data_IF_824382918246
#
_entry.id   IF_824382918246
#
_cell.length_a   1.000
_cell.length_b   1.000
_cell.length_c   1.000
_cell.angle_alpha   90.00
_cell.angle_beta   90.00
_cell.angle_gamma   90.00
#
_symmetry.space_group_name_H-M   'P 1'
#
loop_
_entity.id
_entity.type
_entity.pdbx_description
1 polymer ?
#
# COMPACT_ATOMS: atom_id res chain seq x y z
N UNK A 1 -15.96 11.20 6.26
CA UNK A 1 -15.61 10.13 5.09
C UNK A 1 -14.55 9.97 5.08
N UNK A 2 -14.02 8.49 5.19
CA UNK A 2 -12.48 7.79 5.16
C UNK A 2 -11.97 8.31 3.59
N UNK A 3 -11.27 8.66 2.58
CA UNK A 3 -10.67 8.49 1.82
C UNK A 3 -10.41 6.96 1.42
N UNK A 4 -10.58 7.10 -0.26
CA UNK A 4 -10.29 4.99 -0.39
C UNK A 4 -8.86 5.25 -0.44
N UNK A 5 -7.83 5.81 -0.16
CA UNK A 5 -6.41 5.56 0.15
C UNK A 5 -6.36 5.51 1.39
N UNK A 6 -7.15 6.20 2.01
CA UNK A 6 -7.21 5.77 3.84
C UNK A 6 -7.33 4.54 4.24
N UNK A 7 -8.45 3.93 3.27
CA UNK A 7 -9.39 2.47 3.69
C UNK A 7 -8.22 1.53 3.31
N UNK A 8 -7.81 1.54 2.07
CA UNK A 8 -6.45 1.05 1.53
C UNK A 8 -5.28 0.37 2.37
N UNK A 9 -4.90 1.64 2.94
CA UNK A 9 -3.63 2.13 3.85
C UNK A 9 -3.68 1.21 5.05
N UNK A 10 -5.23 1.42 6.15
CA UNK A 10 -5.74 1.27 7.11
C UNK A 10 -5.24 -0.78 7.13
N UNK A 11 -6.09 -0.74 5.62
CA UNK A 11 -6.33 -2.29 5.45
C UNK A 11 -5.15 -2.69 5.34
N UNK A 12 -3.65 -3.14 5.38
CA UNK A 12 -2.64 -3.15 5.16
C UNK A 12 -1.59 -2.94 6.27
N UNK A 13 -0.92 -4.13 6.90
CA UNK A 13 0.33 -3.13 7.79
C UNK A 13 1.44 -3.28 7.56
N UNK A 14 2.50 -2.88 7.77
CA UNK A 14 3.75 -2.74 7.98
C UNK A 14 4.75 -4.27 8.45
N UNK A 15 3.72 -5.38 9.14
CA UNK A 15 4.09 -6.45 9.51
C UNK A 15 3.76 -7.15 8.48
N UNK A 16 3.07 -6.88 7.31
CA UNK A 16 2.72 -8.23 6.54
C UNK A 16 3.84 -8.35 5.54
N UNK A 17 3.99 -9.31 5.24
CA UNK A 17 4.47 -9.67 4.03
C UNK A 17 4.16 -9.20 2.49
N UNK A 18 4.91 -9.65 1.47
CA UNK A 18 3.85 -8.99 0.13
C UNK A 18 3.11 -9.56 -0.25
N UNK A 19 2.98 -10.78 0.15
CA UNK A 19 2.01 -11.41 -0.29
C UNK A 19 0.65 -11.78 0.30
N UNK A 20 0.85 -11.37 1.47
CA UNK A 20 -0.66 -10.79 2.38
C UNK A 20 -1.15 -9.68 1.90
N UNK A 21 -0.31 -8.42 2.06
CA UNK A 21 -0.83 -7.41 1.26
C UNK A 21 -1.28 -7.53 -0.48
N UNK A 22 -0.99 -8.27 -1.11
CA UNK A 22 -1.36 -8.44 -2.17
C UNK A 22 -2.75 -9.45 -2.17
N UNK A 23 -2.91 -10.23 -1.23
CA UNK A 23 -4.64 -10.57 -0.90
C UNK A 23 -5.58 -9.57 -0.99
N UNK A 24 -5.06 -8.90 -0.10
CA UNK A 24 -5.68 -7.66 0.41
C UNK A 24 -6.19 -6.45 -0.76
N UNK A 25 -5.13 -6.64 -1.53
CA UNK A 25 -5.82 -5.68 -2.84
C UNK A 25 -5.95 -6.21 -3.57
N UNK A 26 -5.92 -7.56 -4.03
CA UNK A 26 -7.15 -8.37 -4.75
C UNK A 26 -8.27 -8.31 -4.33
N UNK A 27 -8.81 -8.39 -2.51
CA UNK A 27 -10.09 -8.19 -2.35
C UNK A 27 -10.73 -6.03 -2.58
N UNK A 28 -9.87 -5.65 -2.87
CA UNK A 28 -10.13 -4.10 -2.97
C UNK A 28 -10.75 -4.23 -4.53
N UNK A 29 -9.46 -4.61 -5.73
CA UNK A 29 -10.10 -4.91 -6.67
C UNK A 29 -11.63 -5.75 -7.01
N UNK A 30 -11.44 -6.46 -6.85
CA UNK A 30 -12.85 -7.00 -6.30
C UNK A 30 -14.03 -6.47 -6.42
N UNK A 31 -14.10 -5.57 -5.17
CA UNK A 31 -14.99 -4.58 -4.46
C UNK A 31 -15.20 -3.36 -5.15
N UNK A 32 -14.16 -2.90 -6.20
CA UNK A 32 -14.33 -1.82 -6.96
C UNK A 32 -15.14 -2.36 -8.61
N UNK A 33 -14.74 -3.85 -8.64
CA UNK A 33 -15.28 -4.42 -9.88
C UNK A 33 -17.12 -4.86 -9.52
N UNK A 34 -16.97 -5.26 -8.60
CA UNK A 34 -18.48 -5.56 -8.59
C UNK A 34 -19.10 -4.02 -7.58
N UNK A 35 -18.64 -3.32 -7.66
CA UNK A 35 -19.13 -1.74 -7.56
C UNK A 35 -19.86 -1.33 -8.97
N UNK A 36 -18.81 -1.02 -10.31
CA UNK A 36 -18.84 -0.87 -11.31
C UNK A 36 -20.22 -1.67 -12.01
N UNK A 37 -20.19 -3.16 -11.72
CA UNK A 37 -21.04 -4.14 -12.08
C UNK A 37 -22.63 -3.52 -11.71
N UNK A 38 -22.53 -2.99 -10.57
CA UNK A 38 -24.04 -2.53 -10.27
C UNK A 38 -24.13 -1.64 -10.21
N UNK A 39 -23.41 -0.51 -10.98
CA UNK A 39 -23.78 0.53 -11.56
C UNK A 39 -23.51 0.42 -13.10
N UNK A 40 -24.12 -0.43 -13.66
CA UNK A 40 -24.03 -1.48 -14.95
C UNK A 40 -23.06 -0.54 -15.91
N UNK A 41 -21.95 -0.07 -15.28
CA UNK A 41 -20.49 0.63 -15.96
C UNK A 41 -20.19 -0.71 -16.77
N UNK A 42 -20.35 -0.26 -18.62
CA UNK A 42 -19.81 -0.59 -19.21
C UNK A 42 -18.15 -0.74 -19.29
N UNK A 43 -17.59 -1.87 -19.67
CA UNK A 43 -15.82 -1.99 -19.49
C UNK A 43 -15.44 -0.77 -20.95
N UNK A 44 -16.25 -0.49 -21.46
CA UNK A 44 -15.91 0.80 -23.08
C UNK A 44 -16.28 1.73 -22.30
N UNK A 45 -16.83 2.05 -21.23
CA UNK A 45 -16.83 3.65 -20.41
C UNK A 45 -15.46 3.87 -19.99
N UNK A 46 -15.42 4.91 -20.76
CA UNK A 46 -13.79 6.06 -19.99
C UNK A 46 -13.29 5.43 -18.23
N UNK A 47 -14.98 5.96 -17.54
CA UNK A 47 -14.97 5.27 -16.09
C UNK A 47 -14.47 4.25 -15.70
N UNK A 48 -14.68 3.16 -16.21
CA UNK A 48 -14.25 1.92 -15.81
C UNK A 48 -12.66 2.12 -16.12
N UNK A 49 -12.21 2.46 -17.23
CA UNK A 49 -10.71 2.48 -17.59
C UNK A 49 -10.00 3.33 -16.29
N UNK A 50 -10.52 4.68 -15.72
CA UNK A 50 -9.98 5.61 -15.03
C UNK A 50 -10.13 5.32 -13.90
N UNK A 51 -11.48 4.44 -13.32
CA UNK A 51 -11.26 4.09 -11.57
C UNK A 51 -10.34 2.67 -11.18
N UNK A 52 -10.43 1.97 -12.37
CA UNK A 52 -9.50 0.95 -12.40
C UNK A 52 -7.75 1.22 -12.55
N UNK A 53 -7.57 2.29 -12.85
CA UNK A 53 -6.68 3.38 -13.18
C UNK A 53 -6.03 3.59 -11.60
N UNK A 54 -7.27 4.68 -10.98
CA UNK A 54 -6.89 5.19 -9.99
C UNK A 54 -6.75 3.94 -8.69
N UNK A 55 -7.27 3.19 -8.56
CA UNK A 55 -7.20 2.13 -7.74
C UNK A 55 -5.32 1.60 -7.58
N UNK A 56 -5.45 0.99 -9.32
CA UNK A 56 -3.60 0.80 -9.05
C UNK A 56 -2.83 1.78 -8.91
N UNK A 57 -2.81 2.98 -9.13
CA UNK A 57 -2.32 4.05 -8.86
C UNK A 57 -2.09 4.14 -6.78
N UNK A 58 -3.52 4.42 -6.49
CA UNK A 58 -3.24 3.97 -4.73
C UNK A 58 -2.96 2.94 -4.36
N UNK A 59 -3.01 1.86 -4.87
CA UNK A 59 -2.16 0.40 -4.12
C UNK A 59 -0.28 0.74 -4.60
N UNK A 60 -0.19 1.43 -5.57
CA UNK A 60 1.45 2.03 -5.76
C UNK A 60 1.72 3.12 -4.96
N UNK A 61 0.87 3.57 -4.35
CA UNK A 61 1.27 4.91 -3.22
C UNK A 61 1.81 4.28 -1.96
N UNK A 62 0.96 3.52 -1.54
CA UNK A 62 0.47 2.41 -0.40
C UNK A 62 1.84 2.08 0.05
N UNK A 63 1.93 1.57 -1.24
CA UNK A 63 3.14 0.68 -1.10
C UNK A 63 4.95 1.18 -1.36
N UNK A 64 4.62 2.44 -1.72
CA UNK A 64 5.98 3.36 -1.75
C UNK A 64 5.76 3.42 -0.56
N UNK A 65 5.14 4.08 0.72
CA UNK A 65 5.27 4.19 1.85
C UNK A 65 5.71 3.62 2.67
N UNK A 66 4.45 2.09 2.52
CA UNK A 66 5.07 1.06 3.35
C UNK A 66 6.91 1.14 3.17
N UNK A 67 7.43 0.96 1.54
CA UNK A 67 8.88 0.88 1.40
C UNK A 67 9.66 1.67 1.72
N UNK A 68 9.15 3.10 2.14
CA UNK A 68 9.87 3.91 2.82
C UNK A 68 10.29 4.06 4.07
N UNK A 69 9.06 3.53 4.73
CA UNK A 69 8.85 3.53 6.38
C UNK A 69 9.88 2.54 6.53
N UNK A 70 10.12 0.88 5.75
CA UNK A 70 10.66 -0.29 5.79
C UNK A 70 12.01 0.51 5.89
N UNK A 71 12.69 1.30 4.78
CA UNK A 71 13.90 2.03 4.32
C UNK A 71 14.36 2.59 5.50
N UNK A 72 13.49 3.41 6.42
CA UNK A 72 13.77 4.43 7.30
C UNK A 72 14.33 3.64 9.01
N UNK A 73 13.27 2.48 8.88
CA UNK A 73 13.57 1.61 9.96
C UNK A 73 14.98 1.27 10.00
N UNK A 74 15.31 0.42 8.75
CA UNK A 74 16.73 -0.25 8.45
C UNK A 74 17.72 1.01 8.97
N UNK A 75 17.71 2.10 8.38
CA UNK A 75 18.52 3.32 8.79
C UNK A 75 18.67 3.40 10.05
N UNK A 76 17.63 3.56 11.04
CA UNK A 76 17.78 4.12 12.46
C UNK A 76 18.34 2.90 13.01
N UNK A 77 18.40 1.42 12.98
CA UNK A 77 18.53 0.09 13.72
C UNK A 77 19.92 0.20 13.24
N UNK A 78 20.66 0.47 11.66
CA UNK A 78 21.99 0.41 11.32
C UNK A 78 22.85 1.88 11.92
N UNK A 79 22.38 3.40 12.31
CA UNK A 79 23.13 3.87 13.08
C UNK A 79 23.18 3.43 13.75
N UNK A 80 22.25 3.22 15.13
CA UNK A 80 21.92 2.75 16.41
C UNK A 80 22.90 1.87 16.71
N UNK A 81 23.72 0.45 16.00
CA UNK A 81 24.32 -0.54 15.98
C UNK A 81 25.91 0.29 15.61
N UNK A 82 26.02 0.99 14.87
CA UNK A 82 26.87 1.71 14.63
C UNK A 82 27.69 2.77 15.97
N UNK A 83 27.17 3.24 16.58
CA UNK A 83 27.07 4.06 17.36
C UNK A 83 27.61 3.55 18.93
N UNK A 84 26.69 2.33 18.73
CA UNK A 84 27.00 1.22 19.70
C UNK A 84 28.21 0.92 19.34
N UNK A 85 28.86 0.60 18.31
CA UNK A 85 30.07 0.18 18.24
C UNK A 85 31.39 1.02 18.18
N UNK A 86 30.81 2.39 18.18
CA UNK A 86 32.10 3.54 18.42
C UNK A 86 31.70 3.40 19.68
N UNK A 87 30.94 3.30 20.83
CA UNK A 87 31.15 3.57 21.97
C UNK A 87 31.51 2.26 22.81
N UNK A 88 31.54 1.05 22.33
CA UNK A 88 32.25 0.07 22.53
C UNK A 88 34.14 0.02 22.65
N UNK A 89 34.15 0.95 21.58
CA UNK A 89 35.81 1.33 20.83
C UNK A 89 36.46 1.82 21.45
N UNK A 90 35.72 2.88 22.57
CA UNK A 90 36.94 3.97 22.92
C UNK A 90 36.91 3.74 24.42
#
# INVERSE_FOLDING_TARGET
MADFSELVAQAVNPSMTRSEREAVYTVVRQAVQRLQEREALSPADARFALQNHLVEETIRDVEGEIARTAALRKLDDALAAQNKAYNERR
#
